data_IF_971122526790
#
_entry.id   IF_971122526790
#
_cell.length_a   1.000
_cell.length_b   1.000
_cell.length_c   1.000
_cell.angle_alpha   90.00
_cell.angle_beta   90.00
_cell.angle_gamma   90.00
#
_symmetry.space_group_name_H-M   'P 1'
#
loop_
_entity.id
_entity.type
_entity.pdbx_description
1 polymer ?
#
# COMPACT_ATOMS: atom_id res chain seq x y z
N UNK A 1 1.70 25.93 10.97
CA UNK A 1 1.63 25.44 9.97
C UNK A 1 2.25 23.94 9.90
N UNK A 2 3.60 24.63 9.56
CA UNK A 2 4.75 23.17 9.48
C UNK A 2 4.08 22.05 10.95
N UNK A 3 4.08 22.28 11.98
CA UNK A 3 3.92 21.48 13.37
C UNK A 3 2.71 20.55 13.32
N UNK A 4 1.96 20.93 12.15
CA UNK A 4 0.90 20.14 11.58
C UNK A 4 1.13 19.11 10.97
N UNK A 5 1.80 19.06 9.83
CA UNK A 5 2.27 18.23 9.00
C UNK A 5 3.01 17.15 9.20
N UNK A 6 4.35 17.58 10.43
CA UNK A 6 4.63 16.19 10.96
C UNK A 6 4.05 15.34 12.35
N UNK A 7 2.46 15.30 12.00
CA UNK A 7 1.66 14.48 12.71
C UNK A 7 1.12 13.66 12.14
N UNK A 8 1.51 13.63 10.41
CA UNK A 8 1.15 12.80 9.57
C UNK A 8 1.92 11.56 9.74
N UNK A 9 1.74 10.51 9.58
CA UNK A 9 2.17 9.35 9.28
C UNK A 9 3.09 8.85 8.31
N UNK A 10 2.03 8.84 7.04
CA UNK A 10 2.58 8.62 6.24
C UNK A 10 3.78 9.56 5.86
N UNK A 11 3.78 11.01 6.12
CA UNK A 11 4.97 11.95 5.80
C UNK A 11 5.98 11.25 6.71
N UNK A 12 5.78 11.23 8.16
CA UNK A 12 6.74 11.02 9.02
C UNK A 12 7.65 9.10 8.65
N UNK A 13 6.88 8.25 8.00
CA UNK A 13 7.33 7.12 7.30
C UNK A 13 7.96 7.56 5.69
N UNK A 14 7.52 8.43 4.90
CA UNK A 14 8.46 9.15 3.78
C UNK A 14 9.55 9.13 4.20
N UNK A 15 9.74 10.61 5.24
CA UNK A 15 10.52 10.87 5.73
C UNK A 15 12.17 10.06 6.18
N UNK A 16 11.57 9.06 7.04
CA UNK A 16 12.26 7.69 7.64
C UNK A 16 13.00 7.39 5.70
N UNK A 17 12.03 6.75 5.29
CA UNK A 17 12.72 6.07 3.97
C UNK A 17 13.53 7.24 2.83
N UNK A 18 13.68 8.51 3.22
CA UNK A 18 15.03 9.54 2.45
C UNK A 18 16.09 9.45 3.28
N UNK A 19 17.17 9.50 3.33
CA UNK A 19 18.23 9.45 4.22
C UNK A 19 18.86 10.91 4.37
N UNK A 20 18.07 11.41 3.04
CA UNK A 20 18.37 12.82 2.80
C UNK A 20 18.19 13.59 4.42
N UNK A 21 16.92 13.28 4.61
CA UNK A 21 16.31 13.96 5.55
C UNK A 21 16.44 13.50 7.44
N UNK A 22 17.24 12.53 6.97
CA UNK A 22 17.53 11.78 8.40
C UNK A 22 17.24 12.42 9.97
N UNK A 23 17.90 13.75 9.81
CA UNK A 23 18.26 14.56 10.88
C UNK A 23 16.86 15.12 11.25
N UNK A 24 15.57 14.94 10.52
CA UNK A 24 14.28 16.12 10.29
C UNK A 24 13.60 15.32 11.64
N UNK A 25 13.68 13.77 12.24
CA UNK A 25 13.26 13.30 13.06
C UNK A 25 13.39 13.12 14.54
N UNK A 26 12.08 13.07 15.03
CA UNK A 26 12.35 13.05 16.91
C UNK A 26 12.64 11.44 17.01
N UNK A 27 13.00 11.09 17.77
CA UNK A 27 13.06 9.62 18.39
C UNK A 27 11.37 8.94 18.42
N UNK A 28 10.47 9.90 18.94
CA UNK A 28 9.04 10.00 19.13
C UNK A 28 8.29 9.29 17.52
N UNK A 29 8.65 10.26 16.79
CA UNK A 29 8.38 10.52 15.21
C UNK A 29 8.89 8.98 14.41
N UNK A 30 10.24 9.05 15.34
CA UNK A 30 10.95 7.76 14.24
C UNK A 30 10.18 6.40 15.28
N UNK A 31 9.67 6.70 15.77
CA UNK A 31 8.97 5.05 16.75
C UNK A 31 7.68 4.95 16.23
N UNK A 32 7.15 6.23 15.69
CA UNK A 32 5.66 6.48 14.73
C UNK A 32 5.49 6.06 13.36
N UNK A 33 6.71 6.28 13.08
CA UNK A 33 7.12 6.04 11.38
C UNK A 33 7.06 4.40 11.30
N UNK A 34 8.06 3.94 11.98
CA UNK A 34 8.26 2.55 12.22
C UNK A 34 7.03 1.72 12.21
N UNK A 35 5.59 1.92 13.15
CA UNK A 35 5.00 1.44 13.95
C UNK A 35 4.23 1.38 12.14
N UNK A 36 4.16 2.40 11.65
CA UNK A 36 3.07 2.71 10.55
C UNK A 36 3.89 2.10 9.26
N UNK A 37 5.20 1.85 9.16
CA UNK A 37 5.99 1.03 7.87
C UNK A 37 5.50 -0.71 8.03
N UNK A 38 5.85 -1.00 9.30
CA UNK A 38 5.16 -2.57 10.03
C UNK A 38 3.29 -2.70 9.84
N UNK A 39 2.63 -1.85 10.00
CA UNK A 39 1.40 -2.01 9.68
C UNK A 39 1.07 -1.94 8.01
N UNK A 40 1.63 -1.42 7.50
CA UNK A 40 1.78 -1.17 5.47
C UNK A 40 2.79 -2.80 5.11
N UNK A 41 3.51 -3.02 5.76
CA UNK A 41 3.97 -4.59 5.74
C UNK A 41 2.91 -5.29 6.09
N UNK A 42 2.25 -5.37 7.45
CA UNK A 42 1.58 -6.66 7.17
C UNK A 42 0.91 -6.57 6.53
N UNK A 43 0.09 -5.75 5.91
CA UNK A 43 -1.24 -5.48 5.40
C UNK A 43 -1.30 -5.84 3.87
N UNK A 44 0.34 -5.53 3.30
CA UNK A 44 0.92 -6.14 1.70
C UNK A 44 0.99 -7.63 2.31
N UNK A 45 1.61 -8.23 3.31
CA UNK A 45 1.63 -9.41 2.87
C UNK A 45 0.09 -10.13 3.41
N UNK A 46 -0.44 -9.35 4.09
CA UNK A 46 -2.41 -10.24 3.97
C UNK A 46 -3.19 -10.16 2.23
N UNK A 47 -2.72 -8.83 2.01
CA UNK A 47 -2.83 -9.00 0.74
C UNK A 47 -2.53 -10.07 -0.40
N UNK A 48 -1.37 -10.43 -0.74
CA UNK A 48 -0.43 -11.17 -1.06
C UNK A 48 -1.29 -12.80 -0.70
N UNK A 49 -1.32 -13.62 0.71
CA UNK A 49 -2.34 -14.17 0.88
C UNK A 49 -3.29 -14.10 0.25
N UNK A 50 -4.48 -13.30 0.24
CA UNK A 50 -5.55 -13.42 -0.11
C UNK A 50 -5.90 -14.19 -1.69
N UNK A 51 -4.61 -13.38 -2.40
CA UNK A 51 -4.05 -13.51 -3.69
C UNK A 51 -4.07 -15.15 -3.95
N UNK A 52 -3.39 -15.81 -3.02
CA UNK A 52 -2.84 -17.32 -3.15
C UNK A 52 -3.87 -17.93 -3.06
N UNK A 53 -5.01 -17.94 -2.07
CA UNK A 53 -6.61 -18.64 -1.52
C UNK A 53 -7.30 -19.01 -2.57
N UNK A 54 -7.33 -17.37 -3.26
CA UNK A 54 -8.18 -17.00 -4.62
C UNK A 54 -7.59 -18.08 -5.75
N UNK A 55 -6.47 -18.65 -6.30
CA UNK A 55 -5.92 -19.28 -6.40
C UNK A 55 -5.84 -20.88 -6.28
N UNK A 56 -6.19 -20.98 -4.77
CA UNK A 56 -6.00 -22.91 -4.66
C UNK A 56 -7.55 -23.42 -4.55
N UNK A 57 -8.57 -22.62 -4.32
CA UNK A 57 -9.93 -23.34 -4.30
C UNK A 57 -10.61 -23.66 -4.96
N UNK A 58 -10.10 -23.91 -6.18
CA UNK A 58 -10.65 -24.89 -7.44
C UNK A 58 -10.19 -26.55 -7.36
N UNK A 59 -9.93 -26.85 -6.56
CA UNK A 59 -9.44 -28.53 -5.94
C UNK A 59 -9.77 -29.20 -4.94
N UNK A 60 -11.08 -29.81 -4.68
CA UNK A 60 -11.81 -30.05 -3.84
C UNK A 60 -11.34 -30.66 -2.81
N UNK A 61 -10.90 -30.62 -1.77
CA UNK A 61 -11.06 -31.48 -0.14
C UNK A 61 -12.20 -31.50 0.60
N UNK A 62 -13.07 -33.07 0.57
CA UNK A 62 -14.03 -33.10 1.20
C UNK A 62 -13.36 -33.62 2.53
N UNK A 63 -13.51 -33.42 3.73
CA UNK A 63 -13.61 -34.01 5.36
C UNK A 63 -14.37 -34.10 5.77
N UNK A 64 -15.77 -35.50 5.81
CA UNK A 64 -16.11 -36.16 7.13
C UNK A 64 -15.50 -35.77 8.50
N UNK A 65 -15.98 -35.18 9.53
CA UNK A 65 -15.89 -35.35 10.94
C UNK A 65 -16.77 -35.30 11.96
N UNK A 66 -17.83 -36.73 11.78
CA UNK A 66 -18.44 -36.83 12.70
C UNK A 66 -17.63 -37.12 14.77
N UNK A 67 -17.89 -36.23 15.58
CA UNK A 67 -18.17 -37.01 16.73
C UNK A 67 -18.68 -36.59 17.74
N UNK A 68 -20.13 -36.81 18.43
CA UNK A 68 -20.75 -36.61 19.57
C UNK A 68 -19.76 -36.82 20.41
N UNK A 69 -19.80 -35.83 21.86
CA UNK A 69 -20.37 -35.98 22.75
C UNK A 69 -20.53 -34.86 24.14
N UNK A 70 -21.45 -34.61 24.71
CA UNK A 70 -21.66 -34.67 26.00
C UNK A 70 -21.64 -32.83 26.56
N UNK A 71 -22.47 -32.50 27.45
CA UNK A 71 -23.88 -31.30 27.60
C UNK A 71 -23.27 -30.86 28.69
N UNK A 72 -23.07 -29.32 28.91
CA UNK A 72 -23.70 -28.53 30.22
C UNK A 72 -23.61 -27.31 29.53
N UNK A 73 -25.39 -27.26 29.87
CA UNK A 73 -26.35 -26.30 29.24
C UNK A 73 -26.46 -25.11 30.05
N UNK A 74 -26.52 -24.27 29.41
CA UNK A 74 -26.79 -22.76 29.56
C UNK A 74 -26.14 -21.96 28.85
N UNK A 75 -26.48 -21.30 27.26
CA UNK A 75 -26.04 -21.28 26.44
C UNK A 75 -26.44 -19.27 27.31
N UNK A 76 -25.75 -18.31 27.46
CA UNK A 76 -25.32 -17.34 28.09
C UNK A 76 -25.51 -16.60 26.31
N UNK A 77 -26.10 -15.82 26.11
CA UNK A 77 -26.20 -14.98 24.69
C UNK A 77 -24.79 -14.51 24.68
N UNK A 78 -23.96 -13.96 25.88
CA UNK A 78 -22.49 -13.98 26.27
C UNK A 78 -21.42 -14.42 25.54
N UNK A 79 -21.61 -16.15 25.75
CA UNK A 79 -20.70 -16.62 25.28
C UNK A 79 -21.12 -17.17 23.88
N UNK A 80 -21.92 -17.09 23.25
CA UNK A 80 -22.03 -17.31 21.80
C UNK A 80 -21.87 -16.22 21.15
N UNK A 81 -21.65 -14.97 21.71
CA UNK A 81 -21.37 -13.54 21.04
C UNK A 81 -19.86 -13.78 20.75
N UNK A 82 -18.95 -14.44 22.73
CA UNK A 82 -17.56 -14.48 22.58
C UNK A 82 -17.05 -15.55 21.73
N UNK A 83 -17.94 -16.60 20.91
CA UNK A 83 -17.45 -17.94 20.19
C UNK A 83 -17.51 -17.21 18.35
N UNK A 84 -18.71 -16.31 18.55
CA UNK A 84 -18.84 -15.82 17.03
C UNK A 84 -17.45 -14.72 17.30
N UNK A 85 -17.08 -14.11 18.07
CA UNK A 85 -15.72 -13.34 17.82
C UNK A 85 -14.35 -13.89 17.92
N UNK A 86 -14.08 -15.30 18.66
CA UNK A 86 -13.59 -16.08 18.52
C UNK A 86 -13.05 -16.47 17.63
N UNK A 87 -14.02 -17.29 16.72
CA UNK A 87 -13.80 -18.15 15.69
C UNK A 87 -13.81 -17.49 14.27
N UNK A 88 -13.56 -16.39 14.20
CA UNK A 88 -12.83 -15.74 12.90
C UNK A 88 -11.77 -14.86 12.90
N UNK A 89 -10.40 -15.29 14.13
CA UNK A 89 -9.08 -14.82 13.55
C UNK A 89 -7.91 -15.47 14.24
N UNK A 90 -7.90 -16.32 15.14
CA UNK A 90 -6.81 -16.30 15.98
C UNK A 90 -5.62 -17.14 16.32
N UNK A 91 -5.85 -18.14 15.84
CA UNK A 91 -4.49 -19.01 16.02
C UNK A 91 -3.52 -19.44 15.29
N UNK A 92 -3.59 -19.19 14.12
CA UNK A 92 -2.29 -19.76 12.84
C UNK A 92 -2.08 -18.68 12.39
N UNK A 93 -2.90 -17.11 12.25
CA UNK A 93 -1.82 -16.19 11.69
C UNK A 93 -1.62 -15.14 12.57
N UNK A 94 -1.72 -15.33 14.13
CA UNK A 94 -0.79 -14.20 14.99
C UNK A 94 0.65 -15.43 15.11
N UNK A 95 0.90 -16.12 14.82
CA UNK A 95 2.25 -16.46 15.12
C UNK A 95 3.04 -16.01 13.69
N UNK A 96 2.85 -16.27 12.15
CA UNK A 96 3.63 -15.77 11.20
C UNK A 96 3.15 -14.23 11.36
N UNK A 97 2.32 -13.96 11.96
CA UNK A 97 2.35 -12.08 12.23
C UNK A 97 3.46 -11.69 12.94
N UNK A 98 3.98 -12.31 14.37
CA UNK A 98 4.62 -11.83 15.05
C UNK A 98 6.43 -12.35 14.61
N UNK A 99 6.27 -13.19 13.88
CA UNK A 99 8.07 -13.73 13.51
C UNK A 99 7.59 -12.74 12.00
N UNK A 100 6.90 -12.44 11.29
CA UNK A 100 7.62 -10.88 10.22
C UNK A 100 7.19 -10.29 10.57
N UNK A 101 6.42 -9.53 11.45
CA UNK A 101 6.84 -8.35 12.20
C UNK A 101 7.92 -8.26 13.21
N UNK A 102 8.46 -8.97 14.01
CA UNK A 102 9.86 -8.82 14.59
C UNK A 102 11.09 -9.06 13.46
N UNK A 103 10.90 -9.81 12.07
CA UNK A 103 12.36 -9.92 11.13
C UNK A 103 11.93 -8.43 10.43
N UNK A 104 10.90 -7.66 10.07
CA UNK A 104 10.94 -6.65 9.28
C UNK A 104 11.26 -5.41 10.33
N UNK A 105 11.05 -5.05 11.93
CA UNK A 105 11.19 -4.50 12.83
C UNK A 105 12.63 -4.08 13.01
N UNK A 106 13.31 -5.59 12.69
CA UNK A 106 15.05 -5.55 13.21
C UNK A 106 15.74 -4.81 11.86
N UNK A 107 14.98 -5.38 11.02
CA UNK A 107 16.02 -4.50 9.49
C UNK A 107 15.38 -3.17 9.27
N UNK A 108 14.29 -2.53 9.59
CA UNK A 108 13.89 -1.37 9.57
C UNK A 108 15.10 -0.48 10.66
N UNK A 109 15.06 -0.76 12.20
CA UNK A 109 16.11 -0.42 12.55
C UNK A 109 17.67 -1.07 12.33
N UNK A 110 18.00 -1.61 11.59
CA UNK A 110 19.44 -2.02 11.22
C UNK A 110 20.23 -1.07 10.07
N UNK A 111 19.11 -1.09 9.17
CA UNK A 111 19.15 0.36 8.12
C UNK A 111 19.33 1.82 8.86
N UNK A 112 18.84 2.02 10.05
CA UNK A 112 18.68 3.53 10.30
C UNK A 112 20.06 3.62 11.33
N UNK A 113 20.31 2.13 12.01
CA UNK A 113 21.77 2.76 12.09
C UNK A 113 22.82 2.51 10.99
N UNK A 114 22.76 1.88 10.08
CA UNK A 114 24.04 1.68 8.61
C UNK A 114 23.98 2.67 8.17
N UNK A 115 22.67 3.26 7.80
CA UNK A 115 22.49 4.30 6.62
C UNK A 115 23.05 5.23 7.17
N UNK A 116 24.29 6.19 5.94
CA UNK A 116 24.44 7.27 6.09
C UNK A 116 23.53 8.61 6.22
N UNK A 117 23.90 9.92 6.25
CA UNK A 117 22.91 10.74 5.44
C UNK A 117 23.34 11.22 3.54
N UNK A 118 22.49 11.33 2.72
CA UNK A 118 23.11 11.06 2.20
C UNK A 118 22.47 12.69 1.11
N UNK A 119 23.84 13.27 0.34
CA UNK A 119 23.60 14.61 -0.60
C UNK A 119 21.99 15.20 -0.59
N UNK A 120 21.95 15.83 -0.89
CA UNK A 120 20.34 16.99 -1.15
C UNK A 120 20.19 16.62 -2.60
N UNK A 121 21.23 16.50 -3.01
CA UNK A 121 21.13 16.18 -5.17
C UNK A 121 20.87 15.14 -5.66
N UNK A 122 21.19 14.46 -4.47
CA UNK A 122 20.86 12.36 -4.77
C UNK A 122 19.72 12.44 -5.36
N UNK A 123 19.50 11.54 -6.15
CA UNK A 123 18.32 11.18 -6.69
C UNK A 123 17.77 9.79 -6.13
N UNK A 124 17.07 10.13 -5.24
CA UNK A 124 16.12 8.88 -4.10
C UNK A 124 15.84 7.97 -5.21
N UNK A 125 15.46 7.97 -5.96
CA UNK A 125 14.64 6.68 -6.45
C UNK A 125 15.83 5.95 -7.12
N UNK A 126 16.68 6.14 -7.99
CA UNK A 126 17.76 5.61 -8.58
C UNK A 126 18.71 4.80 -6.99
N UNK A 127 18.61 5.82 -5.89
CA UNK A 127 19.48 4.86 -4.61
C UNK A 127 18.61 4.02 -4.39
N UNK A 128 16.94 3.71 -4.54
CA UNK A 128 16.36 2.78 -4.21
C UNK A 128 16.14 1.52 -4.94
N UNK A 129 16.47 1.76 -6.11
CA UNK A 129 17.20 0.96 -7.25
C UNK A 129 18.03 0.46 -7.00
N UNK A 130 19.26 0.60 -6.82
CA UNK A 130 20.29 0.02 -6.28
C UNK A 130 20.71 -0.25 -4.84
N UNK A 131 19.49 -0.07 -4.57
CA UNK A 131 19.65 -0.57 -2.91
C UNK A 131 18.55 -2.32 -3.02
N UNK A 132 17.76 -2.52 -3.95
CA UNK A 132 16.55 -3.41 -3.65
C UNK A 132 17.10 -4.58 -3.27
N UNK A 133 18.76 -5.29 -3.80
CA UNK A 133 19.19 -6.65 -3.48
C UNK A 133 19.81 -6.66 -2.25
N UNK A 134 20.23 -5.78 -1.46
CA UNK A 134 20.34 -5.42 -0.24
C UNK A 134 19.08 -5.27 0.76
N UNK A 135 18.22 -4.44 0.67
CA UNK A 135 17.05 -4.19 1.55
C UNK A 135 15.60 -4.47 0.66
N UNK A 136 15.40 -5.44 0.26
CA UNK A 136 14.32 -5.91 -1.02
C UNK A 136 12.94 -5.52 -0.40
N UNK A 137 12.92 -5.68 1.25
CA UNK A 137 11.66 -5.73 1.80
C UNK A 137 11.60 -4.08 1.98
N UNK A 138 12.55 -3.10 2.23
CA UNK A 138 12.39 -1.90 3.03
C UNK A 138 12.19 -1.00 0.97
N UNK A 139 12.82 -1.59 0.53
CA UNK A 139 12.71 -1.07 -0.87
C UNK A 139 11.23 -1.34 -1.57
N UNK A 140 10.64 -1.89 -1.43
CA UNK A 140 8.98 -2.35 -1.39
C UNK A 140 8.16 -1.65 -0.80
N UNK A 141 8.16 -1.21 0.60
CA UNK A 141 7.84 -0.31 1.02
C UNK A 141 8.30 1.05 1.20
N UNK A 142 9.14 1.32 0.43
CA UNK A 142 10.08 3.15 -0.46
C UNK A 142 9.13 3.28 -1.31
N UNK A 143 8.92 2.24 -2.35
CA UNK A 143 8.06 2.57 -4.01
C UNK A 143 6.81 2.77 -3.01
N UNK A 144 6.06 1.83 -2.56
CA UNK A 144 4.77 2.54 -1.94
C UNK A 144 4.44 3.79 -1.73
N UNK A 145 5.16 3.88 -0.39
CA UNK A 145 5.32 4.97 0.07
C UNK A 145 5.77 6.02 -0.79
N UNK A 146 6.74 6.74 -1.17
CA UNK A 146 7.24 7.33 -2.06
C UNK A 146 6.07 7.92 -2.90
N UNK A 147 5.33 6.60 -3.56
CA UNK A 147 4.28 6.71 -4.69
C UNK A 147 3.14 7.82 -3.92
N UNK A 148 2.83 7.71 -2.75
CA UNK A 148 1.61 8.48 -2.46
C UNK A 148 2.03 10.08 -2.23
N UNK A 149 1.07 10.63 -3.12
CA UNK A 149 1.24 11.81 -3.14
C UNK A 149 1.03 12.95 -1.91
N UNK A 150 1.71 13.88 -1.88
CA UNK A 150 1.95 14.78 -0.47
C UNK A 150 0.83 15.12 -0.29
N UNK A 151 -0.24 16.25 -1.19
CA UNK A 151 -1.28 16.74 -0.91
C UNK A 151 -2.61 16.43 -1.77
N UNK A 152 -3.31 16.66 -1.28
CA UNK A 152 -5.03 16.64 -2.08
C UNK A 152 -5.17 17.24 -3.18
N UNK A 153 -4.37 18.43 -3.18
CA UNK A 153 -4.33 19.29 -4.31
C UNK A 153 -4.12 19.10 -5.42
N UNK A 154 -2.77 18.03 -6.07
CA UNK A 154 -1.78 17.71 -6.49
C UNK A 154 -3.52 16.28 -7.40
N UNK A 155 -3.77 15.85 -6.49
CA UNK A 155 -4.49 14.76 -7.12
C UNK A 155 -5.91 15.77 -7.80
N UNK A 156 -6.80 16.88 -6.99
CA UNK A 156 -7.45 17.47 -7.98
C UNK A 156 -7.12 18.19 -8.77
N UNK A 157 -5.86 18.30 -9.32
CA UNK A 157 -5.21 19.30 -10.58
C UNK A 157 -5.05 18.35 -11.43
N UNK A 158 -4.46 16.65 -11.39
CA UNK A 158 -4.38 15.86 -12.13
C UNK A 158 -5.70 15.11 -12.91
N UNK A 159 -6.98 15.25 -12.12
CA UNK A 159 -8.23 14.72 -12.02
C UNK A 159 -9.27 15.97 -13.22
N UNK A 160 -8.77 17.43 -12.91
CA UNK A 160 -8.98 18.29 -13.74
C UNK A 160 -8.38 18.42 -14.73
N UNK A 161 -7.17 18.52 -14.59
CA UNK A 161 -6.40 18.38 -16.41
C UNK A 161 -7.05 16.61 -16.95
N UNK A 162 -7.28 15.74 -16.22
CA UNK A 162 -7.79 14.63 -17.00
C UNK A 162 -9.52 15.13 -17.80
N UNK A 163 -9.98 15.85 -16.71
CA UNK A 163 -11.46 15.99 -17.27
C UNK A 163 -11.38 17.36 -18.67
N UNK A 164 -10.42 18.24 -18.64
CA UNK A 164 -9.84 18.81 -19.95
C UNK A 164 -9.41 17.58 -20.93
N UNK A 165 -8.67 17.00 -21.18
CA UNK A 165 -8.39 15.80 -21.83
C UNK A 165 -10.04 14.88 -22.33
N UNK A 166 -10.61 14.52 -21.73
CA UNK A 166 -11.63 14.11 -21.62
C UNK A 166 -12.85 14.80 -22.40
N UNK A 167 -12.57 16.33 -22.33
CA UNK A 167 -13.71 17.24 -22.60
C UNK A 167 -14.21 16.72 -24.44
N UNK A 168 -15.49 16.79 -24.46
CA UNK A 168 -15.91 16.79 -25.58
C UNK A 168 -15.82 17.46 -26.86
N UNK A 169 -15.13 18.79 -26.21
CA UNK A 169 -14.34 19.98 -27.30
C UNK A 169 -13.14 19.21 -27.68
N UNK A 170 -12.79 18.25 -27.70
CA UNK A 170 -11.35 17.92 -28.28
C UNK A 170 -11.40 16.72 -29.01
N UNK A 171 -12.55 15.64 -29.10
CA UNK A 171 -12.49 14.57 -29.64
C UNK A 171 -13.51 14.78 -31.00
N UNK A 172 -13.96 15.91 -31.01
CA UNK A 172 -14.61 16.83 -32.63
C UNK A 172 -13.89 17.58 -33.33
N UNK A 173 -12.79 16.57 -33.63
CA UNK A 173 -12.12 16.17 -35.13
C UNK A 173 -13.02 15.84 -36.40
N UNK A 174 -13.95 16.53 -36.56
CA UNK A 174 -14.49 16.30 -37.74
C UNK A 174 -13.70 15.94 -38.69
N UNK A 175 -13.51 14.59 -39.44
CA UNK A 175 -12.63 14.33 -40.48
C UNK A 175 -13.74 15.02 -41.70
N UNK A 176 -13.53 15.94 -42.06
CA UNK A 176 -14.06 16.81 -43.34
C UNK A 176 -13.31 16.02 -44.54
N UNK A 177 -13.75 15.22 -45.39
CA UNK A 177 -13.65 14.35 -46.13
C UNK A 177 -13.26 15.75 -47.41
N UNK A 178 -12.27 15.93 -48.28
CA UNK A 178 -12.03 17.15 -49.42
C UNK A 178 -13.61 16.53 -50.11
N UNK A 179 -14.06 17.83 -50.17
CA UNK A 179 -15.50 18.31 -51.22
C UNK A 179 -14.41 17.79 -52.77
N UNK A 180 -15.20 16.89 -53.44
CA UNK A 180 -14.61 16.42 -54.96
C UNK A 180 -15.13 17.82 -55.59
N UNK A 181 -14.69 18.62 -56.88
CA UNK A 181 -14.91 19.58 -57.53
C UNK A 181 -16.06 19.13 -58.61
N UNK A 182 -16.88 19.80 -58.72
CA UNK A 182 -18.29 19.65 -59.39
C UNK A 182 -17.53 20.35 -60.74
N UNK A 183 -17.69 19.35 -62.19
CA UNK A 183 -17.82 19.54 -62.96
C UNK A 183 -18.44 20.59 -63.55
N UNK A 184 -18.53 21.35 -64.18
CA UNK A 184 -19.56 22.47 -65.14
C UNK A 184 -19.49 21.75 -66.44
N UNK A 185 -20.98 21.46 -66.69
CA UNK A 185 -21.12 21.02 -68.13
C UNK A 185 -21.42 22.34 -68.80
N UNK A 186 -20.97 22.19 -69.68
CA UNK A 186 -21.01 23.79 -71.02
C UNK A 186 -22.71 23.28 -71.39
N UNK A 187 -23.54 24.84 -71.61
CA UNK A 187 -24.03 24.81 -73.11
C UNK A 187 -24.33 26.58 -72.78
#
# INVERSE_FOLDING_TARGET
>A
MEQHLMKNKVLLAAIFLDPRYKIILDDEQYTTAISHLIGVWLQLKKLEQKSVDLTMNNEDIILNQDSEDDSITGSDGLEDFLKEKDNVDTYNVSKISQTSFHTIKTILKSYHIKQNRLNHKTNILKFWKSMENIYSEIYVLAKIILSVPSTQVSVERLFSDLKFIFSPYRCNKKFTKPRRPIVSTYK
#
